data_IF_138506750245
#
_entry.id   IF_138506750245
#
_cell.length_a   1.000
_cell.length_b   1.000
_cell.length_c   1.000
_cell.angle_alpha   90.00
_cell.angle_beta   90.00
_cell.angle_gamma   90.00
#
_symmetry.space_group_name_H-M   'P 1'
#
loop_
_entity.id
_entity.type
_entity.pdbx_description
1 polymer ?
#
# COMPACT_ATOMS: atom_id res chain seq x y z
N UNK A 1 25.68 5.07 -32.50
CA UNK A 1 26.70 4.24 -33.34
C UNK A 1 27.15 4.30 -34.26
N UNK A 2 25.02 4.59 -34.70
CA UNK A 2 25.08 4.87 -36.35
C UNK A 2 25.76 5.81 -37.14
N UNK A 3 25.68 6.84 -35.91
CA UNK A 3 26.19 8.08 -36.29
C UNK A 3 27.64 8.44 -36.88
N UNK A 4 28.81 7.39 -35.76
CA UNK A 4 29.95 7.30 -35.57
C UNK A 4 30.28 6.44 -37.13
N UNK A 5 29.44 5.33 -37.07
CA UNK A 5 29.39 4.48 -38.23
C UNK A 5 29.71 4.96 -39.45
N UNK A 6 28.80 6.13 -39.89
CA UNK A 6 28.29 6.59 -41.01
C UNK A 6 29.41 7.54 -41.02
N UNK A 7 30.34 7.99 -40.23
CA UNK A 7 31.51 9.39 -40.29
C UNK A 7 32.15 7.99 -41.00
N UNK A 8 32.81 6.78 -40.23
CA UNK A 8 33.83 6.33 -41.01
C UNK A 8 33.56 5.24 -42.37
N UNK A 9 32.22 5.36 -42.38
CA UNK A 9 31.95 5.08 -43.80
C UNK A 9 32.12 5.98 -44.88
N UNK A 10 32.10 7.14 -44.65
CA UNK A 10 32.35 8.34 -45.53
C UNK A 10 33.98 8.78 -45.91
N UNK A 11 34.02 8.03 -44.60
CA UNK A 11 35.66 7.86 -45.34
C UNK A 11 36.73 6.80 -45.29
N UNK A 12 35.53 5.93 -45.96
CA UNK A 12 35.98 5.11 -47.01
C UNK A 12 36.54 3.46 -46.19
N UNK A 13 36.16 3.72 -45.08
CA UNK A 13 36.30 2.61 -44.17
C UNK A 13 35.42 1.81 -43.39
N UNK A 14 35.41 0.25 -43.91
CA UNK A 14 34.02 -0.98 -43.39
C UNK A 14 34.31 -1.01 -42.08
N UNK A 15 33.31 -1.13 -41.20
CA UNK A 15 32.99 -1.09 -39.96
C UNK A 15 32.27 -2.50 -39.48
N UNK A 16 32.26 -3.17 -38.98
CA UNK A 16 31.33 -4.67 -38.88
C UNK A 16 30.18 -4.19 -38.19
N UNK A 17 28.97 -4.34 -38.21
CA UNK A 17 27.72 -4.42 -37.31
C UNK A 17 27.68 -4.23 -35.59
N UNK A 18 28.71 -5.16 -35.36
CA UNK A 18 28.84 -5.30 -34.10
C UNK A 18 30.33 -4.01 -33.18
N UNK A 19 31.21 -3.77 -34.33
CA UNK A 19 32.31 -2.74 -34.16
C UNK A 19 31.89 -2.11 -32.59
N UNK A 20 32.70 -2.29 -31.65
CA UNK A 20 32.34 -0.87 -30.98
C UNK A 20 33.12 0.03 -31.13
N UNK A 21 32.50 1.23 -30.25
CA UNK A 21 33.19 2.51 -30.37
C UNK A 21 35.02 2.79 -30.13
N UNK A 22 35.28 1.94 -29.08
CA UNK A 22 36.80 1.43 -29.14
C UNK A 22 37.46 1.16 -30.21
N UNK A 23 36.98 -0.03 -30.93
CA UNK A 23 37.09 -0.59 -32.25
C UNK A 23 37.45 0.62 -33.40
N UNK A 24 36.35 1.15 -33.70
CA UNK A 24 36.15 2.50 -34.21
C UNK A 24 36.60 3.73 -34.51
N UNK A 25 36.91 4.35 -33.11
CA UNK A 25 38.10 5.49 -32.57
C UNK A 25 39.35 4.63 -33.49
N UNK A 26 39.62 3.36 -33.12
CA UNK A 26 41.23 3.18 -33.21
C UNK A 26 41.09 2.97 -35.08
N UNK A 27 40.30 3.05 -35.40
CA UNK A 27 40.48 2.41 -37.09
C UNK A 27 40.28 4.26 -37.59
N UNK A 28 39.44 5.13 -37.29
CA UNK A 28 40.04 6.77 -37.32
C UNK A 28 41.24 7.41 -37.10
N UNK A 29 41.87 7.28 -35.77
CA UNK A 29 43.10 7.44 -35.13
C UNK A 29 44.05 6.92 -36.11
N UNK A 30 44.04 5.45 -37.08
CA UNK A 30 45.12 5.03 -37.82
C UNK A 30 44.72 5.59 -39.36
N UNK A 31 43.77 6.24 -39.25
CA UNK A 31 43.82 7.15 -40.84
C UNK A 31 44.58 7.90 -41.39
N UNK A 32 44.93 8.08 -42.38
CA UNK A 32 45.68 9.28 -43.29
C UNK A 32 44.75 10.64 -43.42
N UNK A 33 43.41 10.46 -43.02
CA UNK A 33 42.66 11.93 -42.83
C UNK A 33 42.56 12.58 -41.61
N UNK A 34 43.10 11.45 -40.22
CA UNK A 34 42.99 11.86 -38.96
C UNK A 34 44.37 12.76 -38.77
N UNK A 35 45.71 12.17 -40.24
CA UNK A 35 46.98 13.37 -39.46
C UNK A 35 46.60 14.57 -40.28
N UNK A 36 45.58 15.09 -41.35
CA UNK A 36 45.33 15.86 -41.94
C UNK A 36 44.13 16.86 -41.65
N UNK A 37 43.68 15.97 -40.53
CA UNK A 37 42.13 16.82 -40.21
C UNK A 37 41.77 16.56 -38.93
N UNK A 38 43.02 16.17 -38.06
CA UNK A 38 42.85 15.57 -36.63
C UNK A 38 42.15 15.85 -35.44
N UNK A 39 41.66 18.10 -35.90
CA UNK A 39 41.12 18.49 -35.16
C UNK A 39 39.55 18.53 -34.79
N UNK A 40 39.23 18.55 -36.73
CA UNK A 40 37.90 18.27 -36.85
C UNK A 40 37.51 16.96 -36.59
N UNK A 41 38.44 15.75 -36.88
CA UNK A 41 37.87 14.59 -36.55
C UNK A 41 37.42 14.30 -34.96
N UNK A 42 38.13 14.64 -34.23
CA UNK A 42 38.46 14.67 -32.65
C UNK A 42 36.82 15.24 -32.04
N UNK A 43 36.59 16.64 -32.60
CA UNK A 43 35.81 17.27 -32.85
C UNK A 43 34.33 16.68 -33.01
N UNK A 44 34.26 16.08 -33.83
CA UNK A 44 32.92 15.23 -34.62
C UNK A 44 32.78 14.17 -33.99
N UNK A 45 33.96 13.38 -33.37
CA UNK A 45 34.43 12.09 -32.46
C UNK A 45 33.35 12.34 -31.36
N UNK A 46 33.70 13.50 -30.53
CA UNK A 46 33.69 13.92 -28.89
C UNK A 46 32.03 14.62 -28.61
N UNK A 47 31.89 15.21 -30.08
CA UNK A 47 30.35 15.46 -30.64
C UNK A 47 29.41 13.99 -30.13
N UNK A 48 29.63 13.63 -31.23
CA UNK A 48 29.17 12.27 -30.96
C UNK A 48 28.82 11.52 -30.09
N UNK A 49 29.72 11.38 -29.22
CA UNK A 49 29.82 10.60 -28.01
C UNK A 49 29.32 11.70 -26.73
N UNK A 50 29.32 13.09 -26.79
CA UNK A 50 28.36 13.64 -25.80
C UNK A 50 27.16 13.25 -26.16
N UNK A 51 26.73 13.85 -27.33
CA UNK A 51 25.14 13.95 -27.53
C UNK A 51 24.55 12.44 -27.26
N UNK A 52 25.65 11.21 -27.47
CA UNK A 52 25.25 9.73 -27.06
C UNK A 52 24.64 9.75 -25.60
N UNK A 53 25.36 10.36 -25.04
CA UNK A 53 25.76 9.99 -23.86
C UNK A 53 25.05 10.75 -23.07
N UNK A 54 24.23 12.40 -23.41
CA UNK A 54 23.14 12.54 -23.00
C UNK A 54 22.13 12.21 -23.31
N UNK A 55 21.65 11.91 -24.49
CA UNK A 55 20.49 11.22 -24.86
C UNK A 55 20.45 9.85 -23.94
N UNK A 56 21.16 9.06 -23.48
CA UNK A 56 21.21 7.37 -22.81
C UNK A 56 20.81 8.07 -21.39
N UNK A 57 21.36 9.47 -20.81
CA UNK A 57 21.30 9.86 -19.77
C UNK A 57 19.88 10.38 -19.33
N UNK A 58 19.56 11.11 -20.27
CA UNK A 58 18.15 11.41 -20.72
C UNK A 58 16.95 10.55 -20.36
N UNK A 59 17.65 9.29 -21.24
CA UNK A 59 16.32 7.72 -21.11
C UNK A 59 16.23 7.25 -19.98
N UNK A 60 17.69 6.94 -18.70
CA UNK A 60 17.85 6.72 -18.26
C UNK A 60 16.99 7.34 -17.17
N UNK A 61 16.77 8.60 -16.69
CA UNK A 61 16.57 9.25 -16.16
C UNK A 61 14.79 9.50 -16.29
N UNK A 62 14.88 9.44 -17.44
CA UNK A 62 12.91 9.31 -17.70
C UNK A 62 12.29 7.88 -17.42
N UNK A 63 12.88 6.74 -17.78
CA UNK A 63 12.74 5.59 -17.16
C UNK A 63 12.32 5.61 -15.54
N UNK A 64 12.98 5.70 -14.87
CA UNK A 64 13.54 5.89 -13.27
C UNK A 64 12.44 6.89 -12.83
N UNK A 65 11.93 7.82 -13.65
CA UNK A 65 10.83 8.39 -13.03
C UNK A 65 9.71 7.92 -13.43
N UNK A 66 9.75 7.48 -15.05
CA UNK A 66 8.50 6.81 -14.95
C UNK A 66 7.77 5.70 -14.30
N UNK A 67 9.06 4.84 -13.76
CA UNK A 67 8.84 3.92 -12.90
C UNK A 67 8.15 4.16 -11.47
N UNK A 68 9.10 5.24 -11.01
CA UNK A 68 8.16 6.14 -9.89
C UNK A 68 7.21 6.38 -9.74
N UNK A 69 6.49 7.36 -11.12
CA UNK A 69 5.61 7.69 -11.02
C UNK A 69 4.09 6.52 -10.98
N UNK A 70 4.42 5.34 -12.02
CA UNK A 70 3.91 4.56 -11.63
C UNK A 70 3.41 3.69 -10.14
N UNK A 71 4.61 3.39 -9.59
CA UNK A 71 4.63 3.63 -8.13
C UNK A 71 3.36 3.88 -7.44
N UNK A 72 4.15 5.46 -7.39
CA UNK A 72 2.91 6.80 -6.89
C UNK A 72 1.80 6.11 -7.14
N UNK A 73 1.30 6.45 -8.45
CA UNK A 73 -0.12 6.19 -8.86
C UNK A 73 -0.43 5.16 -8.10
N UNK A 74 0.03 3.57 -8.13
CA UNK A 74 -0.65 2.62 -7.34
C UNK A 74 -0.71 2.58 -5.99
N UNK A 75 0.16 3.33 -5.30
CA UNK A 75 0.03 3.46 -4.04
C UNK A 75 -0.91 4.58 -3.67
N UNK A 76 -1.51 5.70 -4.38
CA UNK A 76 -2.48 6.47 -3.95
C UNK A 76 -3.64 5.72 -4.40
N UNK A 77 -3.84 5.22 -5.19
CA UNK A 77 -5.07 3.92 -5.93
C UNK A 77 -5.35 3.52 -4.66
N UNK A 78 -4.34 2.10 -4.10
CA UNK A 78 -4.22 1.63 -2.79
C UNK A 78 -4.94 2.26 -1.29
N UNK A 79 -4.75 3.65 -1.50
CA UNK A 79 -4.96 4.54 -0.13
C UNK A 79 -6.47 4.61 -0.16
N UNK A 80 -6.86 5.09 -1.32
CA UNK A 80 -8.59 5.84 -1.82
C UNK A 80 -9.16 4.29 -1.47
N UNK A 81 -8.68 3.25 -1.75
CA UNK A 81 -9.61 2.11 -1.35
C UNK A 81 -9.62 1.89 -0.16
N UNK A 82 -8.42 1.92 0.74
CA UNK A 82 -8.55 1.67 2.28
C UNK A 82 -9.38 3.14 2.81
N UNK A 83 -9.38 4.22 2.38
CA UNK A 83 -10.19 5.16 2.73
C UNK A 83 -11.47 4.94 2.58
N UNK A 84 -11.90 4.24 1.14
CA UNK A 84 -13.49 3.96 0.97
C UNK A 84 -14.22 2.89 2.11
N UNK A 85 -13.22 1.87 2.42
CA UNK A 85 -13.34 0.73 3.18
C UNK A 85 -13.66 1.35 4.76
N UNK A 86 -12.90 1.96 5.16
CA UNK A 86 -12.70 2.92 6.23
C UNK A 86 -13.84 3.76 6.44
N UNK A 87 -14.35 4.58 5.74
CA UNK A 87 -15.50 5.28 5.28
C UNK A 87 -16.76 4.60 5.43
N UNK A 88 -16.88 3.10 4.62
CA UNK A 88 -17.98 2.14 4.93
C UNK A 88 -18.12 1.06 6.44
N UNK A 89 -16.94 0.76 6.69
CA UNK A 89 -16.98 0.66 8.45
C UNK A 89 -17.57 1.54 9.27
N UNK A 90 -17.20 2.68 8.99
CA UNK A 90 -17.27 4.13 9.81
C UNK A 90 -19.04 4.24 9.69
N UNK A 91 -20.02 4.22 8.85
CA UNK A 91 -21.38 3.89 8.28
C UNK A 91 -21.55 2.47 8.56
N UNK A 92 -21.41 1.77 8.89
CA UNK A 92 -21.60 0.39 9.28
C UNK A 92 -21.85 0.55 10.74
N UNK A 93 -20.58 1.00 11.52
CA UNK A 93 -20.76 0.80 13.38
C UNK A 93 -22.07 2.28 13.48
N UNK A 94 -21.85 2.82 13.10
CA UNK A 94 -23.30 4.18 12.99
C UNK A 94 -24.55 3.40 12.98
N UNK A 95 -25.04 3.16 12.07
CA UNK A 95 -26.60 2.12 11.61
C UNK A 95 -26.43 0.79 12.87
N UNK A 96 -25.21 0.30 12.92
CA UNK A 96 -25.22 -0.81 13.58
C UNK A 96 -25.85 -0.45 15.43
N UNK A 97 -24.96 0.57 15.64
CA UNK A 97 -25.06 1.29 16.76
C UNK A 97 -26.63 2.01 17.14
N UNK A 98 -27.31 2.65 15.88
CA UNK A 98 -28.66 2.95 15.68
C UNK A 98 -29.76 2.07 16.08
N UNK A 99 -29.68 0.81 15.26
CA UNK A 99 -30.47 -0.26 15.21
C UNK A 99 -30.20 -0.83 16.84
N UNK A 100 -29.27 -1.22 17.29
CA UNK A 100 -29.47 -2.10 18.93
C UNK A 100 -30.00 -0.95 19.14
N UNK A 101 -29.92 0.73 19.42
CA UNK A 101 -30.41 1.02 20.49
C UNK A 101 -31.81 1.01 20.14
N UNK A 102 -32.40 1.14 18.73
CA UNK A 102 -34.11 1.43 18.69
C UNK A 102 -34.77 -0.20 19.08
N UNK A 103 -33.74 -1.38 18.98
CA UNK A 103 -34.34 -1.96 19.36
C UNK A 103 -34.63 -2.44 21.00
N UNK A 104 -33.45 -1.95 21.92
CA UNK A 104 -33.66 -1.64 23.19
C UNK A 104 -34.33 -1.17 23.66
N UNK A 105 -34.70 0.12 22.88
CA UNK A 105 -36.11 0.85 23.33
C UNK A 105 -37.40 0.30 23.01
N UNK A 106 -37.40 -0.22 21.95
CA UNK A 106 -38.68 -1.36 21.71
C UNK A 106 -38.91 -2.22 22.61
N UNK A 107 -37.96 -2.99 22.89
CA UNK A 107 -37.65 -4.45 23.92
C UNK A 107 -38.89 -3.34 25.37
N UNK A 108 -38.05 -2.53 25.79
CA UNK A 108 -38.48 -1.92 26.78
C UNK A 108 -39.90 -1.17 26.93
N UNK A 109 -40.72 -0.71 25.95
CA UNK A 109 -41.74 -0.39 25.63
C UNK A 109 -42.78 -1.36 25.20
N UNK A 110 -41.93 -2.32 24.59
CA UNK A 110 -43.23 -3.51 24.67
C UNK A 110 -43.42 -4.05 26.23
N UNK A 111 -42.41 -4.22 27.24
CA UNK A 111 -42.73 -4.73 28.78
C UNK A 111 -43.44 -3.70 28.97
N UNK A 112 -43.45 -2.10 29.02
CA UNK A 112 -44.46 -1.62 29.97
C UNK A 112 -45.42 -1.12 29.52
N UNK A 113 -45.86 -1.70 28.12
CA UNK A 113 -47.02 -1.81 27.68
C UNK A 113 -48.08 -3.57 28.32
N UNK A 114 -46.78 -4.21 28.39
CA UNK A 114 -47.63 -5.83 28.65
C UNK A 114 -47.69 -6.07 30.31
N UNK A 115 -46.79 -4.85 30.93
CA UNK A 115 -47.14 -5.33 32.61
C UNK A 115 -48.06 -4.55 33.01
N UNK A 116 -48.68 -3.84 32.56
CA UNK A 116 -49.86 -2.74 32.89
C UNK A 116 -51.00 -3.25 32.67
N UNK A 117 -51.56 -4.51 32.26
CA UNK A 117 -52.83 -5.15 32.22
C UNK A 117 -53.43 -5.45 34.00
N UNK A 118 -53.03 -4.75 34.84
CA UNK A 118 -54.26 -4.49 36.08
C UNK A 118 -55.20 -4.21 35.59
N UNK A 119 -56.10 -5.47 34.98
CA UNK A 119 -57.81 -5.07 34.94
C UNK A 119 -58.58 -4.43 36.27
N UNK A 120 -58.96 -3.17 35.89
CA UNK A 120 -59.40 -2.68 37.42
C UNK A 120 -60.45 -2.81 38.08
N UNK A 121 -60.88 -4.29 37.61
CA UNK A 121 -62.11 -5.27 38.35
C UNK A 121 -61.41 -6.08 39.56
N UNK A 122 -59.86 -6.79 39.55
CA UNK A 122 -59.20 -7.75 40.34
C UNK A 122 -59.69 -6.96 42.15
N UNK A 123 -60.83 -7.51 42.27
CA UNK A 123 -61.00 -6.87 44.01
C UNK A 123 -61.00 -8.52 44.35
N UNK A 124 -59.64 -8.70 45.38
CA UNK A 124 -59.75 -9.43 46.74
C UNK A 124 -61.19 -10.15 46.78
N UNK A 125 -60.39 -11.44 46.91
CA UNK A 125 -60.76 -12.52 47.51
C UNK A 125 -59.31 -13.25 48.06
N UNK A 126 -58.79 -13.00 49.19
CA UNK A 126 -59.27 -13.93 50.39
C UNK A 126 -59.31 -15.05 50.89
N UNK A 127 -57.19 -14.91 51.57
CA UNK A 127 -57.17 -15.85 52.33
C UNK A 127 -55.65 -15.82 52.45
N UNK A 128 -55.42 -15.27 54.26
CA UNK A 128 -54.34 -15.55 54.90
C UNK A 128 -54.10 -16.42 55.44
N UNK A 129 -52.54 -17.41 55.18
CA UNK A 129 -51.83 -18.03 56.45
C UNK A 129 -50.56 -17.69 55.95
N UNK A 130 -50.21 -17.12 56.73
CA UNK A 130 -49.03 -16.90 57.93
C UNK A 130 -47.69 -18.63 57.03
N UNK A 131 -46.60 -17.19 57.74
CA UNK A 131 -45.53 -18.07 58.32
C UNK A 131 -44.44 -19.50 57.89
N UNK A 132 -43.59 -19.24 57.68
CA UNK A 132 -42.67 -19.08 58.50
C UNK A 132 -40.98 -19.00 57.72
N UNK A 133 -40.68 -18.36 57.37
CA UNK A 133 -38.65 -17.94 57.96
C UNK A 133 -37.98 -18.25 56.23
N UNK A 134 -36.99 -18.56 55.57
CA UNK A 134 -35.25 -17.96 56.43
C UNK A 134 -34.92 -17.50 55.18
N UNK A 135 -34.21 -15.95 56.23
CA UNK A 135 -32.85 -15.27 55.81
C UNK A 135 -32.00 -15.61 54.49
N UNK A 136 -30.89 -15.44 53.73
CA UNK A 136 -30.80 -13.86 54.47
C UNK A 136 -29.98 -12.43 52.98
N UNK A 137 -29.17 -11.93 53.78
CA UNK A 137 -28.81 -10.46 52.52
C UNK A 137 -27.48 -11.61 51.68
N UNK A 138 -27.39 -10.83 50.47
CA UNK A 138 -26.68 -9.60 49.18
C UNK A 138 -25.22 -9.40 49.86
N UNK A 139 -24.62 -8.80 48.66
CA UNK A 139 -23.69 -9.17 47.60
C UNK A 139 -22.39 -8.61 47.60
N UNK A 140 -21.39 -9.18 46.44
CA UNK A 140 -19.86 -8.47 46.45
C UNK A 140 -19.69 -8.88 45.48
N UNK A 141 -18.95 -7.40 45.06
CA UNK A 141 -18.21 -7.33 43.83
C UNK A 141 -17.34 -7.83 43.21
N UNK A 142 -16.75 -8.11 41.93
CA UNK A 142 -15.32 -8.07 41.41
C UNK A 142 -15.15 -7.81 39.70
N UNK A 143 -14.77 -6.57 39.69
CA UNK A 143 -14.46 -6.14 38.55
C UNK A 143 -13.20 -6.90 37.37
N UNK A 144 -13.16 -6.91 36.54
CA UNK A 144 -11.76 -6.75 36.16
C UNK A 144 -11.27 -7.35 34.67
N UNK A 145 -11.44 -7.57 34.02
CA UNK A 145 -10.21 -7.12 32.66
C UNK A 145 -9.33 -8.44 31.84
N UNK A 146 -9.73 -8.40 30.98
CA UNK A 146 -8.95 -8.82 29.41
C UNK A 146 -7.60 -9.31 29.77
N UNK A 147 -7.17 -9.94 29.37
CA UNK A 147 -6.07 -10.67 29.29
C UNK A 147 -5.36 -11.60 28.20
N UNK A 148 -5.25 -11.07 26.88
CA UNK A 148 -4.38 -11.93 25.43
C UNK A 148 -3.38 -12.84 25.41
N UNK A 149 -3.83 -14.22 25.03
CA UNK A 149 -2.84 -15.37 24.63
C UNK A 149 -2.12 -15.03 24.03
N UNK A 150 -0.45 -15.30 24.72
CA UNK A 150 0.33 -15.12 23.99
C UNK A 150 0.89 -16.41 23.47
N UNK A 151 0.84 -16.75 22.29
CA UNK A 151 1.64 -17.78 21.37
C UNK A 151 3.27 -17.68 21.45
N UNK A 152 3.94 -17.68 22.01
CA UNK A 152 5.82 -17.76 21.39
C UNK A 152 5.89 -19.59 20.86
N UNK A 153 5.67 -19.15 19.54
CA UNK A 153 6.75 -20.10 18.49
C UNK A 153 8.25 -19.41 18.26
N UNK A 154 8.99 -20.68 19.14
CA UNK A 154 10.41 -20.01 18.80
C UNK A 154 10.88 -21.14 17.65
N UNK A 155 11.19 -20.78 15.95
CA UNK A 155 11.96 -21.54 15.38
C UNK A 155 12.64 -21.05 15.29
N UNK A 156 13.71 -21.76 14.52
CA UNK A 156 15.21 -22.25 14.88
C UNK A 156 16.03 -21.78 13.60
N UNK A 157 16.97 -21.27 13.96
CA UNK A 157 17.91 -21.76 12.51
C UNK A 157 19.57 -20.88 12.85
N UNK A 158 20.61 -21.23 12.34
CA UNK A 158 22.02 -21.63 12.83
C UNK A 158 23.16 -20.23 12.61
N UNK A 159 23.98 -19.76 13.81
CA UNK A 159 24.95 -18.78 13.43
C UNK A 159 26.30 -20.02 12.97
N UNK A 160 26.58 -19.50 11.68
CA UNK A 160 27.71 -19.52 10.88
C UNK A 160 29.10 -18.13 11.98
N UNK A 161 30.39 -17.94 12.37
CA UNK A 161 31.30 -17.96 12.04
C UNK A 161 32.33 -18.35 13.61
#
# INVERSE_FOLDING_TARGET
>A
MDDLVQVVEKLSFSVTADAKFIDIKRLLVNSDVYESEWESVENIVDNIYEDRSSSLEAEIIKQENDSKLKIERAKHALLEKQLEIERIKKHFREVKNCVQRSYSYLELEVQRINGNCNDPFSTHFGAVEEQTTSKGHQPAESEGRKGIVSIAKKLTSPGFR
#
